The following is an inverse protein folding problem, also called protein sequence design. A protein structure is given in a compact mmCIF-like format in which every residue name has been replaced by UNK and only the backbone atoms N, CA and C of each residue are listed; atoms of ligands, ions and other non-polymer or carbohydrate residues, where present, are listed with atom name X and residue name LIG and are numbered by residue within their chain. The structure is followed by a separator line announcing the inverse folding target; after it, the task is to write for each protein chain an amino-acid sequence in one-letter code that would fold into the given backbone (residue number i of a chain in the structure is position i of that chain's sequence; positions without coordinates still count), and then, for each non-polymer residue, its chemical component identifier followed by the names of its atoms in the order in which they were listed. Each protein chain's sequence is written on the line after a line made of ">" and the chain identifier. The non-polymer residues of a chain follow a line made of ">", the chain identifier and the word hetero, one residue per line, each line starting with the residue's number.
data_IF_866169971732
#
_entry.id   IF_866169971732
#
_cell.length_a   1.000
_cell.length_b   1.000
_cell.length_c   1.000
_cell.angle_alpha   90.00
_cell.angle_beta   90.00
_cell.angle_gamma   90.00
#
_symmetry.space_group_name_H-M   'P 1'
#
loop_
_entity.id
_entity.type
_entity.pdbx_description
1 polymer ?
#
# COMPACT_ATOMS: atom_id res chain seq x y z
N UNK A 1 -6.01 19.94 7.87
CA UNK A 1 -5.72 18.76 7.70
C UNK A 1 -5.05 18.09 9.17
N UNK A 2 -5.41 16.55 9.99
CA UNK A 2 -5.15 15.94 10.75
C UNK A 2 -4.11 16.10 10.95
N UNK A 3 -2.89 15.79 9.65
CA UNK A 3 -1.45 16.33 9.88
C UNK A 3 -0.63 17.29 10.04
N UNK A 4 -1.07 18.26 9.78
CA UNK A 4 -0.52 19.93 10.49
C UNK A 4 -0.55 20.63 11.49
N UNK A 5 -2.00 19.35 12.20
CA UNK A 5 -2.41 20.11 13.88
C UNK A 5 -1.39 19.28 14.86
N UNK A 6 -0.27 18.46 15.14
CA UNK A 6 0.54 17.77 15.46
C UNK A 6 2.07 17.83 15.35
N UNK A 7 2.29 17.31 16.56
CA UNK A 7 4.07 17.35 16.96
C UNK A 7 4.54 16.68 15.91
N UNK A 8 4.14 16.06 14.79
CA UNK A 8 5.21 15.75 13.24
C UNK A 8 5.04 16.85 12.26
N UNK A 9 4.37 17.84 12.33
CA UNK A 9 4.26 18.71 11.38
C UNK A 9 5.24 18.92 10.30
N UNK A 10 6.59 19.34 11.12
CA UNK A 10 7.88 19.61 10.24
C UNK A 10 8.11 18.35 9.51
N UNK A 11 7.96 17.34 10.12
CA UNK A 11 7.98 16.08 9.55
C UNK A 11 6.88 15.29 8.20
N UNK A 12 5.90 15.46 8.52
CA UNK A 12 4.89 16.09 7.31
C UNK A 12 4.74 16.93 6.14
N UNK A 13 5.57 18.45 6.60
CA UNK A 13 5.52 19.16 5.76
C UNK A 13 7.20 18.70 4.60
N UNK A 14 8.17 18.12 5.39
CA UNK A 14 9.23 17.46 4.63
C UNK A 14 8.70 16.96 3.60
N UNK A 15 7.69 15.31 4.36
CA UNK A 15 7.77 14.50 3.04
C UNK A 15 6.87 14.82 1.88
N UNK A 16 5.60 15.90 2.60
CA UNK A 16 4.99 16.72 1.34
C UNK A 16 5.65 17.11 0.22
N UNK A 17 6.71 17.84 0.69
CA UNK A 17 7.50 19.01 -0.51
C UNK A 17 8.33 18.08 -1.18
N UNK A 18 8.63 16.77 -1.10
CA UNK A 18 9.42 15.96 -1.78
C UNK A 18 8.84 15.20 -2.96
N UNK A 19 9.82 15.42 -3.90
CA UNK A 19 9.12 14.81 -4.97
C UNK A 19 8.91 13.23 -5.43
N UNK A 20 8.74 12.34 -6.06
CA UNK A 20 7.88 11.03 -5.54
C UNK A 20 9.34 10.42 -5.82
N UNK A 21 9.04 9.05 -4.95
CA UNK A 21 9.92 7.62 -5.73
C UNK A 21 11.75 7.83 -5.23
N UNK A 22 12.00 8.74 -4.63
CA UNK A 22 13.71 9.32 -3.95
C UNK A 22 13.62 8.38 -2.80
N UNK A 23 14.60 7.75 -2.85
CA UNK A 23 15.46 7.17 -1.42
C UNK A 23 15.11 8.54 -0.12
N UNK A 24 15.44 9.64 -0.29
CA UNK A 24 15.26 10.67 0.62
C UNK A 24 13.87 10.86 0.94
N UNK A 25 13.02 10.96 -0.30
CA UNK A 25 11.70 10.67 0.10
C UNK A 25 11.22 9.85 1.23
N UNK A 26 11.68 8.26 0.92
CA UNK A 26 11.25 7.25 1.87
C UNK A 26 11.96 7.66 2.91
N UNK A 27 12.91 8.13 3.08
CA UNK A 27 13.78 8.90 4.85
C UNK A 27 12.53 9.84 5.21
N UNK A 28 12.15 10.52 4.14
CA UNK A 28 10.81 11.56 5.20
C UNK A 28 9.91 10.82 5.74
N UNK A 29 9.34 10.01 4.58
CA UNK A 29 8.00 8.77 4.67
C UNK A 29 8.50 7.95 6.13
N UNK A 30 9.83 7.20 6.38
CA UNK A 30 9.98 6.86 7.94
C UNK A 30 9.97 7.49 8.73
N UNK A 31 10.50 8.55 8.48
CA UNK A 31 10.44 9.61 9.95
C UNK A 31 9.51 10.32 10.59
N UNK A 32 8.46 10.79 9.56
CA UNK A 32 6.75 10.78 9.83
C UNK A 32 6.41 9.85 10.21
N UNK A 33 6.32 9.02 9.80
CA UNK A 33 5.69 7.34 10.06
C UNK A 33 6.56 6.57 11.88
N UNK A 34 7.74 7.70 12.08
CA UNK A 34 8.21 6.95 13.15
C UNK A 34 7.31 8.05 14.58
N UNK A 35 7.73 9.04 14.01
CA UNK A 35 7.04 10.44 14.65
C UNK A 35 5.46 10.01 15.08
N UNK A 36 4.88 9.24 14.28
CA UNK A 36 3.23 9.07 14.35
C UNK A 36 3.34 8.02 15.51
N UNK A 37 3.99 7.17 15.49
CA UNK A 37 4.28 5.96 16.17
C UNK A 37 4.84 6.49 17.89
N UNK A 38 5.57 7.48 18.37
CA UNK A 38 6.09 8.29 19.06
C UNK A 38 4.37 8.76 20.13
N UNK A 39 4.27 9.70 19.17
CA UNK A 39 2.33 10.08 19.46
C UNK A 39 1.22 9.44 18.80
N UNK A 40 1.51 7.70 19.02
CA UNK A 40 -0.10 7.07 18.96
C UNK A 40 -0.94 7.63 19.77
N UNK A 41 -1.04 8.18 20.87
CA UNK A 41 -2.21 8.70 21.37
C UNK A 41 -3.23 9.78 20.76
N UNK A 42 -2.18 10.73 19.79
CA UNK A 42 -2.92 11.55 19.34
C UNK A 42 -3.10 11.15 17.88
N UNK A 43 -2.10 9.55 17.63
CA UNK A 43 -2.51 9.23 15.83
C UNK A 43 -3.25 8.17 16.00
N UNK A 44 -3.86 7.88 17.27
CA UNK A 44 -4.83 6.51 17.48
C UNK A 44 -6.11 6.65 16.66
N UNK A 45 -6.33 7.54 16.12
CA UNK A 45 -7.91 8.04 15.49
C UNK A 45 -7.62 7.36 13.99
N UNK A 46 -6.28 8.11 13.46
CA UNK A 46 -6.17 7.35 12.11
C UNK A 46 -5.83 6.18 11.93
N UNK A 47 -5.15 5.37 13.01
CA UNK A 47 -4.72 4.23 13.25
C UNK A 47 -6.29 3.10 12.97
N UNK A 48 -6.80 3.43 14.27
CA UNK A 48 -8.03 2.89 14.09
C UNK A 48 -8.82 3.01 12.86
N UNK A 49 -8.87 4.03 12.17
CA UNK A 49 -9.13 4.16 10.62
C UNK A 49 -9.15 2.95 9.52
N UNK A 50 -7.26 2.97 9.32
CA UNK A 50 -6.82 2.06 8.95
C UNK A 50 -7.11 0.65 9.24
N UNK A 51 -6.92 0.52 10.28
CA UNK A 51 -7.66 -0.97 10.55
C UNK A 51 -8.52 -1.30 9.88
N UNK A 52 -9.75 -0.53 10.45
CA UNK A 52 -10.85 -1.03 10.17
C UNK A 52 -11.39 -0.92 8.83
N UNK A 53 -10.26 -0.38 7.79
CA UNK A 53 -10.61 -0.41 6.26
C UNK A 53 -10.20 -1.77 5.86
N UNK A 54 -8.74 -1.91 6.48
CA UNK A 54 -8.00 -3.32 6.07
C UNK A 54 -8.93 -4.50 6.80
N UNK A 55 -9.38 -4.34 7.95
CA UNK A 55 -10.73 -5.52 8.05
C UNK A 55 -12.12 -5.54 7.28
N UNK A 56 -12.03 -4.74 6.81
CA UNK A 56 -13.70 -4.15 5.68
C UNK A 56 -13.35 -5.04 4.63
N UNK A 57 -12.09 -4.52 4.28
CA UNK A 57 -11.62 -5.31 2.42
C UNK A 57 -11.23 -6.80 3.14
N UNK A 58 -10.54 -7.30 3.97
CA UNK A 58 -10.32 -8.87 4.37
C UNK A 58 -12.01 -9.48 4.52
N UNK A 59 -12.83 -8.76 4.90
CA UNK A 59 -14.13 -9.61 4.66
C UNK A 59 -15.31 -9.40 4.05
N UNK A 60 -14.95 -8.68 3.19
CA UNK A 60 -15.47 -8.10 2.06
C UNK A 60 -14.98 -8.30 0.51
N UNK A 61 -13.73 -8.30 -0.01
CA UNK A 61 -13.11 -8.48 -0.63
C UNK A 61 -13.68 -9.57 -1.55
N UNK A 62 -13.99 -9.21 -2.61
CA UNK A 62 -13.83 -10.63 -3.89
C UNK A 62 -12.32 -11.06 -3.90
N UNK A 63 -12.35 -12.46 -3.48
CA UNK A 63 -10.71 -12.99 -4.01
C UNK A 63 -10.67 -12.66 -5.23
N UNK A 64 -9.30 -11.98 -5.39
CA UNK A 64 -8.99 -11.95 -6.77
C UNK A 64 -9.11 -13.05 -7.64
N UNK A 65 -9.46 -14.09 -7.35
CA UNK A 65 -9.56 -15.70 -7.79
C UNK A 65 -10.44 -16.09 -6.57
N UNK A 66 -11.89 -15.95 -7.70
CA UNK A 66 -13.28 -16.28 -7.15
C UNK A 66 -13.66 -17.75 -6.84
N UNK A 67 -12.51 -18.65 -7.14
CA UNK A 67 -12.81 -20.23 -7.05
C UNK A 67 -13.03 -20.09 -5.78
N UNK A 68 -13.49 -21.06 -4.87
CA UNK A 68 -13.63 -21.37 -3.56
C UNK A 68 -13.21 -22.56 -3.21
N UNK A 69 -13.12 -23.36 -4.57
CA UNK A 69 -12.13 -25.09 -4.65
C UNK A 69 -10.66 -24.43 -4.47
N UNK A 70 -10.19 -25.30 -3.31
CA UNK A 70 -8.56 -24.74 -3.57
C UNK A 70 -7.37 -24.98 -4.49
N UNK A 71 -7.88 -26.21 -5.49
CA UNK A 71 -7.32 -26.54 -6.54
C UNK A 71 -7.87 -25.67 -7.58
N UNK A 72 -8.59 -25.28 -8.12
CA UNK A 72 -9.14 -24.54 -8.90
C UNK A 72 -8.27 -22.48 -8.44
N UNK A 73 -8.62 -22.28 -7.78
CA UNK A 73 -8.15 -21.10 -6.75
C UNK A 73 -6.74 -21.24 -6.57
N UNK A 74 -5.87 -22.81 -6.65
CA UNK A 74 -4.48 -22.41 -7.07
C UNK A 74 -4.17 -22.56 -8.34
N UNK A 75 -4.15 -23.06 -9.08
CA UNK A 75 -4.86 -22.66 -10.74
C UNK A 75 -4.46 -21.27 -11.25
N UNK A 76 -5.69 -20.95 -10.64
CA UNK A 76 -6.09 -19.27 -11.30
C UNK A 76 -4.41 -18.42 -10.93
N UNK A 77 -3.99 -18.46 -9.18
CA UNK A 77 -2.79 -18.11 -8.31
C UNK A 77 -1.37 -18.55 -9.56
N UNK A 78 -1.46 -19.81 -9.88
CA UNK A 78 -0.31 -19.97 -10.67
C UNK A 78 -0.33 -19.25 -12.20
N UNK A 79 -1.66 -19.51 -12.80
CA UNK A 79 -2.00 -18.60 -13.88
C UNK A 79 -1.28 -17.29 -14.03
N UNK A 80 -1.49 -16.54 -12.97
CA UNK A 80 -1.57 -15.36 -12.83
C UNK A 80 0.11 -15.15 -12.76
N UNK A 81 0.80 -15.76 -11.68
CA UNK A 81 2.47 -15.55 -11.60
C UNK A 81 2.92 -15.95 -12.92
N UNK A 82 2.72 -16.93 -13.34
CA UNK A 82 3.37 -17.03 -14.77
C UNK A 82 2.71 -16.05 -15.93
N UNK A 83 2.19 -15.03 -15.74
CA UNK A 83 1.09 -14.17 -17.00
C UNK A 83 2.66 -13.51 -17.10
N UNK A 84 2.86 -12.52 -18.01
CA UNK A 84 3.62 -11.49 -18.92
C UNK A 84 4.54 -10.63 -17.56
N UNK A 85 4.19 -10.29 -16.61
CA UNK A 85 4.65 -9.75 -15.16
C UNK A 85 5.38 -10.99 -14.37
N UNK A 86 5.76 -11.75 -14.76
CA UNK A 86 6.47 -12.97 -14.18
C UNK A 86 7.85 -12.58 -13.40
N UNK A 87 8.42 -11.55 -13.72
CA UNK A 87 9.91 -11.33 -13.36
C UNK A 87 9.38 -10.01 -12.55
N UNK A 88 8.89 -9.10 -12.52
CA UNK A 88 8.56 -7.73 -12.20
C UNK A 88 8.04 -8.73 -10.63
N UNK A 89 7.01 -9.33 -10.84
CA UNK A 89 6.60 -10.15 -9.72
C UNK A 89 7.20 -10.74 -8.67
N UNK A 90 8.41 -12.08 -9.48
CA UNK A 90 9.65 -12.03 -8.34
C UNK A 90 10.22 -11.65 -7.79
N UNK A 91 10.94 -10.11 -8.58
CA UNK A 91 11.43 -8.90 -8.06
C UNK A 91 10.80 -8.56 -6.97
N UNK A 92 9.36 -8.04 -6.90
CA UNK A 92 8.68 -7.85 -5.70
C UNK A 92 8.58 -8.55 -4.73
N UNK A 93 8.02 -10.03 -5.07
CA UNK A 93 8.61 -10.98 -3.55
C UNK A 93 9.76 -10.39 -3.17
N UNK A 94 10.60 -10.92 -3.50
CA UNK A 94 12.21 -10.96 -3.28
C UNK A 94 12.66 -9.57 -2.35
N UNK A 95 12.15 -8.33 -3.19
CA UNK A 95 12.37 -7.37 -2.27
C UNK A 95 11.25 -7.26 -0.73
N UNK A 96 10.09 -7.87 -1.14
CA UNK A 96 9.09 -7.86 0.15
C UNK A 96 9.30 -8.97 1.01
N UNK A 97 10.09 -9.78 1.13
CA UNK A 97 11.17 -10.67 2.14
C UNK A 97 12.44 -10.23 2.63
N UNK A 98 13.26 -9.36 1.48
CA UNK A 98 14.04 -8.54 2.30
C UNK A 98 13.66 -7.55 3.35
N UNK A 99 12.79 -6.71 2.87
CA UNK A 99 12.12 -5.57 4.05
C UNK A 99 11.73 -6.11 4.76
N UNK A 100 10.59 -7.45 4.84
CA UNK A 100 10.19 -8.26 6.16
C UNK A 100 11.68 -8.67 7.06
N UNK A 101 12.90 -9.12 6.56
CA UNK A 101 13.88 -8.96 7.32
C UNK A 101 14.58 -8.16 7.84
N UNK A 102 14.47 -6.86 7.32
CA UNK A 102 15.58 -5.99 7.57
C UNK A 102 14.64 -4.74 6.71
N UNK A 103 13.90 -3.79 8.21
CA UNK A 103 12.95 -2.99 7.87
C UNK A 103 13.76 -1.85 7.83
N UNK A 104 14.24 -1.44 7.16
CA UNK A 104 14.81 0.05 6.79
C UNK A 104 14.67 0.40 5.36
N UNK A 105 15.12 2.16 5.41
CA UNK A 105 15.16 3.01 4.35
C UNK A 105 15.13 2.63 3.68
N UNK A 106 16.38 1.93 3.13
CA UNK A 106 17.02 0.95 2.05
C UNK A 106 15.87 -0.35 0.91
N UNK A 107 15.78 -0.99 1.85
CA UNK A 107 15.15 -2.25 1.64
C UNK A 107 13.91 -1.77 1.67
N UNK A 108 13.36 -1.06 2.15
CA UNK A 108 11.58 -0.07 1.79
C UNK A 108 11.49 0.63 0.47
N UNK A 109 12.80 1.20 0.41
CA UNK A 109 12.27 2.02 -1.18
C UNK A 109 12.66 1.03 -2.28
N UNK A 110 13.88 -0.08 -1.94
CA UNK A 110 13.63 -1.29 -3.04
C UNK A 110 12.84 -1.94 -3.11
N UNK A 111 12.39 -1.71 -2.34
CA UNK A 111 10.37 -2.78 -2.12
C UNK A 111 9.71 -2.04 -3.04
N UNK A 112 9.30 -0.98 -2.57
CA UNK A 112 8.55 0.12 -2.93
C UNK A 112 8.62 0.61 -4.58
N UNK A 113 9.94 0.08 -5.16
CA UNK A 113 10.43 0.53 -6.49
C UNK A 113 9.73 -0.87 -7.20
N UNK A 114 10.36 -2.06 -6.88
CA UNK A 114 10.03 -3.24 -7.12
C UNK A 114 8.53 -3.39 -7.54
N UNK A 115 7.24 -2.57 -6.60
CA UNK A 115 6.13 -2.67 -6.48
C UNK A 115 5.69 -2.14 -7.70
N UNK A 116 6.49 -0.69 -7.69
CA UNK A 116 5.79 0.50 -9.30
C UNK A 116 6.20 -0.31 -10.32
N UNK A 117 7.38 -1.24 -10.21
CA UNK A 117 7.99 -1.79 -11.52
C UNK A 117 6.74 -2.81 -11.89
N UNK A 118 6.22 -3.57 -11.00
CA UNK A 118 5.52 -4.96 -11.21
C UNK A 118 3.59 -4.23 -11.57
N UNK A 119 3.45 -2.90 -11.02
CA UNK A 119 2.44 -2.30 -11.31
C UNK A 119 2.54 -1.82 -12.89
N UNK A 120 3.15 -0.82 -12.47
CA UNK A 120 3.62 -0.61 -14.27
C UNK A 120 3.29 -1.65 -15.46
N UNK A 121 3.88 -2.71 -15.04
CA UNK A 121 3.78 -3.74 -16.03
C UNK A 121 2.49 -4.67 -16.30
N UNK A 122 1.89 -5.21 -14.84
CA UNK A 122 0.21 -4.51 -14.89
C UNK A 122 -0.71 -4.02 -15.60
N UNK A 123 -0.57 -2.77 -15.52
CA UNK A 123 -0.70 -1.91 -16.44
C UNK A 123 -0.91 -2.27 -17.89
N UNK A 124 0.25 -2.19 -18.32
CA UNK A 124 0.80 -2.46 -19.59
C UNK A 124 0.36 -3.68 -20.59
N UNK A 125 -0.34 -4.58 -19.65
CA UNK A 125 -1.08 -6.30 -19.97
C UNK A 125 -2.07 -5.81 -19.17
N UNK A 126 -2.91 -4.78 -19.13
CA UNK A 126 -4.65 -4.98 -18.23
C UNK A 126 -5.50 -5.67 -18.70
N UNK A 127 -5.31 -6.36 -20.40
CA UNK A 127 -5.97 -7.36 -20.74
C UNK A 127 -5.86 -8.51 -19.81
N UNK A 128 -4.63 -8.96 -19.11
CA UNK A 128 -4.13 -10.13 -18.55
C UNK A 128 -4.46 -10.23 -17.42
N UNK A 129 -4.53 -8.90 -16.53
CA UNK A 129 -4.47 -8.47 -15.42
C UNK A 129 -5.87 -7.89 -14.52
N UNK A 130 -6.48 -7.69 -15.83
CA UNK A 130 -7.71 -6.48 -15.47
C UNK A 130 -8.76 -7.15 -14.50
N UNK A 131 -9.26 -8.32 -13.87
CA UNK A 131 -9.36 -8.32 -12.84
C UNK A 131 -8.56 -8.21 -11.24
N UNK A 132 -7.51 -7.84 -11.60
CA UNK A 132 -6.78 -7.57 -10.32
C UNK A 132 -6.50 -6.11 -9.77
N UNK A 133 -6.54 -5.41 -11.75
CA UNK A 133 -6.40 -3.72 -11.61
C UNK A 133 -7.84 -3.61 -11.32
N UNK A 134 -8.78 -4.38 -11.73
CA UNK A 134 -9.96 -3.65 -11.11
C UNK A 134 -9.92 -3.09 -9.54
N UNK A 135 -10.08 -5.15 -8.80
CA UNK A 135 -10.10 -4.98 -7.50
C UNK A 135 -8.91 -3.70 -6.83
N UNK A 136 -7.91 -3.67 -7.53
CA UNK A 136 -7.07 -2.70 -6.54
C UNK A 136 -7.53 -1.13 -6.74
N UNK A 137 -8.20 -0.76 -7.92
CA UNK A 137 -8.72 0.44 -8.20
C UNK A 137 -9.98 0.40 -7.21
N UNK A 138 -10.68 -0.24 -7.05
CA UNK A 138 -11.81 -0.46 -6.20
C UNK A 138 -11.26 -0.03 -4.64
N UNK A 139 -10.71 -1.20 -4.16
CA UNK A 139 -10.07 -0.55 -3.08
C UNK A 139 -9.27 0.59 -2.60
N UNK A 140 -8.62 1.52 -3.62
CA UNK A 140 -7.78 2.80 -3.35
C UNK A 140 -8.81 3.65 -3.43
N UNK A 141 -10.12 3.21 -4.60
CA UNK A 141 -10.86 4.37 -4.02
C UNK A 141 -11.69 4.02 -2.42
N UNK A 142 -12.02 3.12 -2.06
CA UNK A 142 -12.86 2.76 -0.86
C UNK A 142 -11.52 3.42 0.14
N UNK A 143 -10.06 3.06 -0.33
CA UNK A 143 -9.09 3.75 0.75
C UNK A 143 -9.09 5.38 1.10
N UNK A 144 -9.40 5.55 -0.27
CA UNK A 144 -9.37 7.32 -0.15
C UNK A 144 -10.53 8.08 0.72
N UNK A 145 -12.24 7.44 0.18
CA UNK A 145 -12.97 7.49 0.43
C UNK A 145 -13.12 7.58 1.79
N UNK A 146 -12.68 7.09 2.98
CA UNK A 146 -12.86 6.20 4.14
C UNK A 146 -11.76 7.67 4.93
N UNK A 147 -10.55 7.60 4.03
CA UNK A 147 -9.70 8.86 4.31
C UNK A 147 -10.25 10.32 4.73
N UNK A 148 -10.98 10.70 3.72
CA UNK A 148 -11.45 11.38 3.40
C UNK A 148 -12.96 12.29 4.22
N UNK A 149 -13.67 11.35 4.96
CA UNK A 149 -14.35 11.05 5.93
C UNK A 149 -13.64 11.29 7.16
N UNK A 150 -12.94 10.42 7.33
CA UNK A 150 -11.77 10.37 8.61
C UNK A 150 -11.60 11.93 8.70
N UNK A 151 -10.90 13.03 7.34
CA UNK A 151 -10.29 14.00 7.30
C UNK A 151 -11.66 15.03 7.77
N UNK A 152 -12.87 14.95 7.34
CA UNK A 152 -13.98 15.49 7.24
C UNK A 152 -14.33 15.59 8.80
N UNK A 153 -14.71 14.41 9.37
CA UNK A 153 -15.22 13.87 10.73
C UNK A 153 -14.09 14.57 11.78
N UNK A 154 -12.70 14.57 11.49
CA UNK A 154 -12.06 15.14 12.81
C UNK A 154 -11.76 16.59 12.90
N UNK A 155 -12.91 17.40 12.09
CA UNK A 155 -12.93 19.01 12.12
C UNK A 155 -11.58 19.53 12.04
N UNK A 156 -11.08 19.10 11.13
CA UNK A 156 -9.52 19.53 10.62
C UNK A 156 -9.94 20.27 8.97
#
# INVERSE_FOLDING_TARGET
>A
MFMIGGGCKDSFTAYEDCERNTIECTEKWLKLKKCMEVHIDYYQPYYTMWKKVDELEERNGEPVYPSKEPKERAKQASEFVRGPCKEPLRSFIRRDAEYRRNNNTLTFHRQHEASDTMYKCMEAHSDYYEAFLADRKKRDEYYFKEFDAFLAASKL
#
